data_IF_919537589302
#
_entry.id   IF_919537589302
#
_cell.length_a   1.000
_cell.length_b   1.000
_cell.length_c   1.000
_cell.angle_alpha   90.00
_cell.angle_beta   90.00
_cell.angle_gamma   90.00
#
_symmetry.space_group_name_H-M   'P 1'
#
loop_
_entity.id
_entity.type
_entity.pdbx_description
1 polymer ?
#
# COMPACT_ATOMS: atom_id res chain seq x y z
N UNK A 1 -6.90 29.03 28.80
CA UNK A 1 -7.69 29.49 27.76
C UNK A 1 -7.02 27.70 26.50
N UNK A 2 -7.10 26.66 26.34
CA UNK A 2 -6.56 25.98 26.27
C UNK A 2 -7.71 25.50 24.97
N UNK A 3 -7.90 25.54 23.89
CA UNK A 3 -8.44 24.99 22.65
C UNK A 3 -7.67 23.69 22.27
N UNK A 4 -8.24 22.86 23.34
CA UNK A 4 -8.17 21.57 22.70
C UNK A 4 -8.74 21.62 21.26
N UNK A 5 -8.29 21.69 20.29
CA UNK A 5 -8.65 21.44 18.42
C UNK A 5 -9.27 19.92 18.83
N UNK A 6 -10.29 19.39 19.20
CA UNK A 6 -10.62 17.86 18.73
C UNK A 6 -9.73 17.82 16.96
N UNK A 7 -8.94 17.62 16.90
CA UNK A 7 -8.76 16.88 15.53
C UNK A 7 -9.69 15.63 15.16
N UNK A 8 -10.90 15.78 14.87
CA UNK A 8 -11.61 15.09 14.61
C UNK A 8 -10.74 14.00 13.35
N UNK A 9 -10.53 12.66 14.32
CA UNK A 9 -9.69 11.64 13.93
C UNK A 9 -9.98 11.88 11.99
N UNK A 10 -8.86 11.91 11.49
CA UNK A 10 -8.90 11.76 9.95
C UNK A 10 -9.11 10.27 9.78
N UNK A 11 -10.61 9.72 9.22
CA UNK A 11 -10.54 8.53 8.99
C UNK A 11 -9.91 8.12 7.90
N UNK A 12 -8.58 7.53 7.93
CA UNK A 12 -7.71 7.18 6.99
C UNK A 12 -8.18 5.91 6.20
N UNK A 13 -7.82 5.93 4.97
CA UNK A 13 -8.71 4.97 4.17
C UNK A 13 -7.72 4.47 4.44
N UNK A 14 -8.45 2.69 4.62
CA UNK A 14 -7.65 1.35 4.64
C UNK A 14 -6.83 0.55 3.27
N UNK A 15 -5.69 0.33 3.92
CA UNK A 15 -5.23 -0.39 2.71
C UNK A 15 -4.80 -1.67 3.04
N UNK A 16 -5.15 -2.75 2.58
CA UNK A 16 -4.12 -4.02 2.66
C UNK A 16 -3.24 -4.46 2.12
N UNK A 17 -1.96 -4.76 2.36
CA UNK A 17 -0.78 -5.63 1.42
C UNK A 17 -0.36 -6.73 2.01
N UNK A 18 -0.86 -8.01 0.44
CA UNK A 18 -0.33 -8.98 0.71
C UNK A 18 1.13 -9.18 0.60
N UNK A 19 1.47 -9.53 1.24
CA UNK A 19 3.40 -10.30 0.43
C UNK A 19 3.79 -11.78 0.93
N UNK A 20 4.45 -12.25 0.40
CA UNK A 20 4.74 -13.27 0.23
C UNK A 20 6.01 -13.95 -0.39
N UNK A 21 6.78 -15.02 -0.27
CA UNK A 21 7.86 -15.60 -0.75
C UNK A 21 7.47 -15.99 -2.18
N UNK A 22 8.81 -15.92 -3.00
CA UNK A 22 8.95 -16.50 -4.44
C UNK A 22 8.01 -17.50 -4.53
N UNK A 23 7.54 -18.34 -5.48
CA UNK A 23 6.74 -19.06 -5.56
C UNK A 23 5.53 -19.90 -5.47
N UNK A 24 4.98 -18.57 -4.54
CA UNK A 24 3.67 -18.54 -4.29
C UNK A 24 2.26 -17.79 -5.69
N UNK A 25 3.02 -18.02 -6.81
CA UNK A 25 1.75 -17.68 -7.94
C UNK A 25 1.85 -16.25 -8.20
N UNK A 26 2.56 -15.55 -7.78
CA UNK A 26 3.16 -14.13 -8.04
C UNK A 26 3.54 -13.83 -9.59
N UNK A 27 3.21 -12.75 -10.37
CA UNK A 27 3.38 -12.59 -11.67
C UNK A 27 4.78 -11.71 -11.65
N UNK A 28 6.00 -12.60 -12.51
CA UNK A 28 6.99 -11.81 -12.71
C UNK A 28 7.72 -10.92 -13.27
N UNK A 29 7.15 -9.87 -13.28
CA UNK A 29 7.51 -8.34 -13.88
C UNK A 29 8.69 -7.82 -14.33
N UNK A 30 9.70 -8.30 -15.09
CA UNK A 30 11.24 -7.62 -15.62
C UNK A 30 11.25 -6.38 -16.40
N UNK A 31 9.62 -5.50 -16.44
CA UNK A 31 9.94 -4.77 -17.37
C UNK A 31 9.33 -3.63 -16.64
N UNK A 32 8.78 -3.22 -15.65
CA UNK A 32 8.26 -2.15 -14.78
C UNK A 32 9.37 -1.38 -14.01
N UNK A 33 9.50 -0.42 -14.24
CA UNK A 33 10.20 0.18 -12.99
C UNK A 33 9.48 0.39 -11.33
N UNK A 34 10.39 0.85 -10.57
CA UNK A 34 10.07 0.92 -9.25
C UNK A 34 8.48 2.56 -9.01
N UNK A 35 9.25 3.53 -9.65
CA UNK A 35 8.87 4.33 -10.14
C UNK A 35 7.42 4.09 -11.29
N UNK A 36 7.27 3.44 -11.79
CA UNK A 36 6.37 3.55 -12.51
C UNK A 36 5.00 2.68 -11.67
N UNK A 37 5.92 1.73 -11.65
CA UNK A 37 4.76 1.00 -10.72
C UNK A 37 4.13 1.92 -9.38
N UNK A 38 4.50 2.71 -8.25
CA UNK A 38 4.59 3.34 -7.28
C UNK A 38 3.42 4.35 -7.93
N UNK A 39 3.66 5.29 -8.96
CA UNK A 39 2.37 6.20 -10.01
C UNK A 39 1.20 5.81 -10.11
N UNK A 40 1.54 4.39 -10.83
CA UNK A 40 0.38 3.22 -10.79
C UNK A 40 -0.39 2.39 -9.87
N UNK A 41 0.38 2.56 -8.71
CA UNK A 41 -0.70 1.95 -7.35
C UNK A 41 -1.18 2.95 -7.36
N UNK A 42 -0.56 4.60 -6.82
CA UNK A 42 -1.14 5.53 -6.14
C UNK A 42 -2.95 5.55 -6.76
N UNK A 43 -2.32 5.90 -8.13
CA UNK A 43 -3.31 5.84 -9.15
C UNK A 43 -4.81 5.11 -8.39
N UNK A 44 -4.53 3.91 -8.68
CA UNK A 44 -5.39 3.00 -8.81
C UNK A 44 -6.15 3.09 -6.59
N UNK A 45 -5.20 3.34 -6.01
CA UNK A 45 -5.49 3.42 -4.92
C UNK A 45 -6.18 3.99 -4.71
N UNK A 46 -6.83 5.37 -5.19
CA UNK A 46 -6.97 6.73 -5.20
C UNK A 46 -8.29 6.49 -5.59
N UNK A 47 -8.36 5.30 -6.93
CA UNK A 47 -9.56 5.51 -7.61
C UNK A 47 -10.59 4.76 -6.92
N UNK A 48 -10.12 3.62 -6.50
CA UNK A 48 -10.99 1.90 -5.52
C UNK A 48 -11.33 2.84 -4.27
N UNK A 49 -10.13 3.52 -3.60
CA UNK A 49 -11.00 3.94 -1.98
C UNK A 49 -12.06 4.73 -2.31
N UNK A 50 -12.38 5.77 -3.75
CA UNK A 50 -13.27 6.64 -3.70
C UNK A 50 -14.62 5.50 -3.99
N UNK A 51 -14.43 4.24 -4.22
CA UNK A 51 -15.23 3.68 -4.36
C UNK A 51 -16.06 2.96 -3.13
N UNK A 52 -15.63 2.75 -1.75
CA UNK A 52 -15.75 2.96 -0.22
C UNK A 52 -15.50 1.48 0.10
N UNK A 53 -14.60 0.83 -0.86
CA UNK A 53 -13.72 -1.02 -0.96
C UNK A 53 -12.51 -0.45 -0.15
N UNK A 54 -12.59 -1.58 0.97
CA UNK A 54 -11.38 -1.89 0.77
C UNK A 54 -10.66 -2.33 -0.13
N UNK A 55 -9.06 -1.74 -0.14
CA UNK A 55 -7.84 -1.54 -1.78
C UNK A 55 -7.19 -3.28 -0.75
N UNK A 56 -6.63 -4.49 -1.32
CA UNK A 56 -6.21 -5.27 -1.36
C UNK A 56 -4.24 -4.87 -2.55
N UNK A 57 -3.46 -4.75 -2.15
CA UNK A 57 -2.05 -4.79 -3.03
C UNK A 57 -1.66 -6.21 -2.82
N UNK A 58 -1.61 -7.21 -3.70
CA UNK A 58 -0.86 -7.91 -3.66
C UNK A 58 -0.04 -8.04 -4.47
N UNK A 59 1.54 -8.09 -3.68
CA UNK A 59 2.69 -7.20 -4.23
C UNK A 59 3.49 -9.38 -3.92
N UNK A 60 4.55 -9.49 -4.54
CA UNK A 60 5.84 -10.30 -4.49
C UNK A 60 7.15 -10.01 -4.35
N UNK A 61 7.65 -8.84 -4.57
CA UNK A 61 8.71 -8.04 -4.60
C UNK A 61 8.69 -6.74 -3.44
N UNK A 62 9.26 -7.22 -2.61
CA UNK A 62 9.76 -6.67 -1.37
C UNK A 62 10.18 -5.20 -1.64
N UNK A 63 11.11 -4.82 -2.75
CA UNK A 63 11.31 -3.75 -3.19
C UNK A 63 10.32 -2.77 -3.71
N UNK A 64 9.43 -3.10 -4.62
CA UNK A 64 8.35 -2.09 -5.20
C UNK A 64 6.96 -1.96 -4.10
N UNK A 65 7.02 -2.77 -2.99
CA UNK A 65 6.33 -2.64 -1.37
C UNK A 65 7.02 -1.52 -0.90
N UNK A 66 8.30 -1.65 -0.39
CA UNK A 66 9.10 -0.78 0.50
C UNK A 66 9.11 0.62 -0.50
N UNK A 67 9.55 0.56 -1.60
CA UNK A 67 9.39 2.07 -2.54
C UNK A 67 8.23 2.69 -2.76
N UNK A 68 7.10 1.84 -2.67
CA UNK A 68 5.43 2.52 -2.70
C UNK A 68 4.97 2.77 -1.26
N UNK A 69 5.27 2.15 -0.24
CA UNK A 69 5.47 2.48 1.51
C UNK A 69 6.10 4.00 1.71
N UNK A 70 7.15 3.42 1.76
CA UNK A 70 8.27 3.95 2.30
C UNK A 70 8.84 5.80 1.34
N UNK A 71 8.19 5.62 0.45
CA UNK A 71 9.07 7.09 -0.27
C UNK A 71 8.59 7.79 0.01
N UNK A 72 9.14 9.06 0.81
CA UNK A 72 8.90 10.53 1.12
C UNK A 72 7.53 11.16 0.59
N UNK A 73 7.84 10.95 -0.80
CA UNK A 73 7.12 12.19 -1.67
C UNK A 73 5.84 11.15 -2.26
N UNK A 74 5.60 10.07 -1.62
CA UNK A 74 4.60 9.26 -1.68
C UNK A 74 3.58 9.86 -0.45
N UNK A 75 4.13 9.87 1.01
CA UNK A 75 3.93 9.96 1.94
C UNK A 75 2.55 8.84 2.23
N UNK A 76 2.95 7.97 1.89
CA UNK A 76 1.84 6.46 1.73
C UNK A 76 0.93 6.09 2.96
N UNK A 77 2.15 6.06 4.36
CA UNK A 77 1.59 5.75 5.97
C UNK A 77 1.29 6.67 6.18
N UNK A 78 0.79 7.88 6.05
CA UNK A 78 0.52 9.67 6.40
C UNK A 78 -0.98 9.37 5.75
N UNK A 79 -0.94 9.02 4.51
CA UNK A 79 -2.37 9.14 3.57
C UNK A 79 -3.72 7.91 3.79
N UNK A 80 -2.66 6.70 4.34
CA UNK A 80 -3.57 5.01 4.15
C UNK A 80 -3.22 4.59 5.86
N UNK A 81 -4.14 4.09 6.24
CA UNK A 81 -4.00 2.99 7.48
C UNK A 81 -4.18 2.09 6.63
N UNK A 82 -2.24 1.53 6.80
CA UNK A 82 -1.90 0.09 6.15
C UNK A 82 -1.75 -0.75 7.01
N UNK A 83 -2.23 -2.27 6.59
CA UNK A 83 -2.10 -3.73 6.78
C UNK A 83 -1.15 -4.59 6.23
N UNK A 84 -0.09 -5.18 6.70
CA UNK A 84 0.77 -6.01 6.10
C UNK A 84 0.04 -7.18 6.74
N UNK A 85 -0.31 -7.87 5.50
CA UNK A 85 -0.21 -9.21 5.74
C UNK A 85 0.97 -10.36 5.60
N UNK A 86 2.00 -10.69 5.83
CA UNK A 86 2.64 -12.00 5.17
C UNK A 86 2.60 -13.15 5.14
N UNK A 87 2.52 -13.40 4.16
CA UNK A 87 1.76 -15.18 3.84
C UNK A 87 3.35 -15.89 3.29
N UNK A 88 4.09 -16.86 4.45
CA UNK A 88 4.87 -18.08 4.49
C UNK A 88 4.17 -19.12 4.20
N UNK A 89 5.13 -20.14 3.20
CA UNK A 89 4.57 -21.30 3.04
C UNK A 89 5.75 -22.17 3.01
N UNK A 90 5.60 -23.11 4.33
CA UNK A 90 6.59 -23.64 4.27
C UNK A 90 6.74 -25.03 3.74
N UNK A 91 7.69 -25.10 2.82
CA UNK A 91 8.02 -25.88 1.58
C UNK A 91 8.28 -27.65 1.97
#
# INVERSE_FOLDING_TARGET
>A
MNTFINNEGFNKKKVILIMGATGTGKSHLSDLTTEDFCLQAVVYVEKILKTQRVLIIVGGSNLYTEKLVEDPLLMFKYKYDCCFIWIDVEQ
#
